data_IF_569897709218
#
_entry.id   IF_569897709218
#
_cell.length_a   1.000
_cell.length_b   1.000
_cell.length_c   1.000
_cell.angle_alpha   90.00
_cell.angle_beta   90.00
_cell.angle_gamma   90.00
#
_symmetry.space_group_name_H-M   'P 1'
#
loop_
_entity.id
_entity.type
_entity.pdbx_description
1 polymer ?
#
# COMPACT_ATOMS: atom_id res chain seq x y z
N UNK A 1 -14.65 -4.79 -10.46
CA UNK A 1 -14.84 -4.61 -9.09
C UNK A 1 -14.03 -3.69 -8.91
N UNK A 2 -13.63 -2.22 -8.55
CA UNK A 2 -12.25 -1.62 -7.98
C UNK A 2 -12.28 -1.16 -6.44
N UNK A 3 -11.26 -1.70 -6.03
CA UNK A 3 -10.69 -1.38 -4.78
C UNK A 3 -9.66 -0.33 -4.78
N UNK A 4 -9.89 0.87 -3.92
CA UNK A 4 -9.12 1.57 -3.60
C UNK A 4 -8.74 2.07 -2.61
N UNK A 5 -6.89 1.24 -1.97
CA UNK A 5 -6.41 1.40 -0.63
C UNK A 5 -5.54 2.73 -0.71
N UNK A 6 -5.65 3.24 0.51
CA UNK A 6 -5.07 4.68 0.90
C UNK A 6 -4.53 3.86 2.02
N UNK A 7 -3.01 4.46 1.40
CA UNK A 7 -1.76 4.45 2.57
C UNK A 7 -1.59 5.86 3.80
N UNK A 8 -1.80 5.88 4.26
CA UNK A 8 -1.47 7.08 5.04
C UNK A 8 0.49 7.79 4.83
N UNK A 9 0.96 8.82 4.70
CA UNK A 9 2.04 9.30 4.72
C UNK A 9 2.45 8.65 6.21
N UNK A 10 1.91 9.15 6.94
CA UNK A 10 2.40 8.60 7.99
C UNK A 10 2.64 7.33 8.84
N UNK A 11 2.10 6.18 7.36
CA UNK A 11 2.46 5.13 8.21
C UNK A 11 4.02 4.71 7.01
N UNK A 12 4.09 5.22 6.15
CA UNK A 12 5.53 5.06 5.48
C UNK A 12 6.56 6.19 5.61
N UNK A 13 6.17 7.44 6.14
CA UNK A 13 6.77 8.37 6.23
C UNK A 13 7.06 9.22 7.35
N UNK A 14 8.15 9.54 8.00
CA UNK A 14 7.94 10.13 9.36
C UNK A 14 8.29 12.20 8.87
N UNK A 15 6.68 12.53 9.32
CA UNK A 15 6.54 14.10 9.70
C UNK A 15 7.31 15.21 9.81
N UNK A 16 8.42 14.24 10.93
CA UNK A 16 9.22 15.65 11.36
C UNK A 16 10.95 15.28 11.05
N UNK A 17 10.86 14.08 9.98
CA UNK A 17 12.41 14.39 9.11
C UNK A 17 12.23 14.37 7.58
N UNK A 18 12.15 15.71 7.14
CA UNK A 18 12.06 15.70 5.18
C UNK A 18 12.25 14.40 4.81
N UNK A 19 11.96 14.10 3.75
CA UNK A 19 11.95 12.85 2.79
C UNK A 19 12.29 11.64 3.60
N UNK A 20 11.95 11.28 4.56
CA UNK A 20 11.98 9.84 4.78
C UNK A 20 11.14 9.32 4.36
N UNK A 21 11.85 7.66 3.94
CA UNK A 21 11.29 6.54 4.15
C UNK A 21 11.01 5.24 4.91
N UNK A 22 9.87 4.62 5.44
CA UNK A 22 10.19 3.37 6.61
C UNK A 22 9.98 2.51 5.01
N UNK A 23 11.43 1.89 4.52
CA UNK A 23 11.35 1.02 4.16
C UNK A 23 10.89 -0.76 4.56
N UNK A 24 11.18 -0.36 5.83
CA UNK A 24 10.59 -1.98 6.55
C UNK A 24 8.58 -2.08 6.63
N UNK A 25 8.41 -0.70 7.16
CA UNK A 25 6.66 -0.58 6.62
C UNK A 25 6.39 -0.65 5.75
N UNK A 26 7.08 -0.15 4.04
CA UNK A 26 6.48 -0.02 2.73
C UNK A 26 6.72 -1.59 2.50
N UNK A 27 7.67 -2.38 2.47
CA UNK A 27 7.74 -3.91 2.48
C UNK A 27 6.60 -4.50 3.35
N UNK A 28 6.63 -4.32 4.31
CA UNK A 28 5.08 -5.04 4.90
C UNK A 28 3.85 -4.61 4.60
N UNK A 29 3.67 -3.74 4.05
CA UNK A 29 2.68 -2.80 3.41
C UNK A 29 2.40 -3.73 2.02
N UNK A 30 3.53 -4.24 1.09
CA UNK A 30 3.02 -4.38 -0.04
C UNK A 30 3.02 -6.05 -0.04
N UNK A 31 3.62 -6.45 0.99
CA UNK A 31 3.55 -8.15 1.57
C UNK A 31 2.02 -8.54 1.30
N UNK A 32 1.59 -7.65 2.50
CA UNK A 32 0.10 -7.86 2.83
C UNK A 32 -0.74 -7.75 1.49
N UNK A 33 -0.39 -6.67 0.59
CA UNK A 33 -1.18 -6.54 -0.69
C UNK A 33 -1.14 -7.34 -1.88
N UNK A 34 0.46 -8.10 -1.66
CA UNK A 34 0.23 -9.18 -2.62
C UNK A 34 -0.06 -10.20 -2.06
N UNK A 35 -0.22 -11.04 -0.97
CA UNK A 35 -0.77 -12.14 -0.18
C UNK A 35 -2.20 -11.82 -0.55
N UNK A 36 -2.88 -10.66 0.21
CA UNK A 36 -4.48 -10.46 -0.20
C UNK A 36 -4.69 -10.86 -1.67
N UNK A 37 -4.09 -10.41 -2.73
CA UNK A 37 -4.33 -10.42 -3.82
C UNK A 37 -4.22 -12.18 -4.50
N UNK A 38 -3.25 -13.19 -4.38
CA UNK A 38 -3.23 -14.21 -4.40
C UNK A 38 -4.11 -14.93 -3.84
N UNK A 39 -4.66 -14.57 -2.80
CA UNK A 39 -5.79 -15.77 -1.86
C UNK A 39 -7.38 -14.94 -2.16
N UNK A 40 -7.62 -13.68 -2.48
CA UNK A 40 -8.65 -13.50 -2.57
C UNK A 40 -9.04 -12.30 -4.23
N UNK A 41 -8.05 -12.25 -4.78
CA UNK A 41 -8.49 -11.93 -6.27
C UNK A 41 -9.48 -13.30 -6.62
N UNK A 42 -10.27 -12.65 -7.42
CA UNK A 42 -11.22 -13.58 -8.68
C UNK A 42 -10.15 -14.57 -9.38
N UNK A 43 -10.52 -15.73 -9.48
CA UNK A 43 -9.74 -16.42 -10.03
C UNK A 43 -9.38 -16.29 -11.46
N UNK A 44 -9.58 -15.16 -12.13
CA UNK A 44 -9.87 -14.44 -13.51
C UNK A 44 -9.23 -13.35 -13.33
N UNK A 45 -8.70 -13.09 -11.97
CA UNK A 45 -7.97 -11.69 -12.52
C UNK A 45 -8.68 -10.71 -12.17
N UNK A 46 -10.25 -10.64 -12.33
CA UNK A 46 -10.89 -9.47 -12.48
C UNK A 46 -11.04 -8.11 -11.20
N UNK A 47 -10.55 -8.01 -10.33
CA UNK A 47 -10.60 -6.82 -9.41
C UNK A 47 -9.61 -6.13 -9.76
N UNK A 48 -10.05 -5.07 -10.04
CA UNK A 48 -8.70 -3.75 -10.29
C UNK A 48 -8.28 -2.86 -8.70
N UNK A 49 -6.99 -2.67 -8.29
CA UNK A 49 -6.24 -2.22 -7.39
C UNK A 49 -5.96 -0.83 -7.94
N UNK A 50 -6.29 -0.10 -6.77
CA UNK A 50 -5.40 1.43 -7.26
C UNK A 50 -5.01 1.79 -5.77
N UNK A 51 -3.86 1.66 -5.34
CA UNK A 51 -3.07 2.01 -4.36
C UNK A 51 -2.61 3.97 -4.40
N UNK A 52 -2.72 4.58 -3.60
CA UNK A 52 -2.60 5.55 -3.16
C UNK A 52 -1.56 6.48 -1.92
N UNK A 53 -0.78 6.79 -2.10
CA UNK A 53 -0.11 6.87 -0.37
C UNK A 53 -0.30 8.89 -0.27
N UNK A 54 -0.50 9.11 0.88
CA UNK A 54 -0.31 10.52 1.39
C UNK A 54 1.18 10.75 0.85
N UNK A 55 1.17 12.32 0.95
CA UNK A 55 2.72 12.80 0.44
C UNK A 55 3.78 12.29 0.95
N UNK A 56 3.13 12.66 2.26
CA UNK A 56 4.55 12.04 3.67
C UNK A 56 5.47 13.43 4.21
N UNK A 57 6.47 12.82 4.27
CA UNK A 57 7.81 14.03 4.59
C UNK A 57 8.58 14.73 3.39
#
# INVERSE_FOLDING_TARGET
>A
MTTVLKLGGSVITNKDSPETLDETALDSALDAVADAWRDGGDSRGQGNLVIVHGGGS
#
